data_IF_599910169372
#
_entry.id   IF_599910169372
#
_cell.length_a   1.000
_cell.length_b   1.000
_cell.length_c   1.000
_cell.angle_alpha   90.00
_cell.angle_beta   90.00
_cell.angle_gamma   90.00
#
_symmetry.space_group_name_H-M   'P 1'
#
loop_
_entity.id
_entity.type
_entity.pdbx_description
1 polymer ?
#
# COMPACT_ATOMS: atom_id res chain seq x y z
N UNK A 1 -38.53 -11.80 -6.81
CA UNK A 1 -37.34 -10.82 -5.39
C UNK A 1 -36.12 -11.00 -5.47
N UNK A 2 -35.60 -9.62 -5.58
CA UNK A 2 -34.40 -8.92 -6.46
C UNK A 2 -33.72 -8.31 -5.13
N UNK A 3 -32.65 -9.67 -4.73
CA UNK A 3 -32.22 -9.34 -3.48
C UNK A 3 -31.37 -7.51 -3.97
N UNK A 4 -31.74 -6.53 -3.40
CA UNK A 4 -31.21 -5.67 -2.52
C UNK A 4 -29.45 -5.79 -2.52
N UNK A 5 -28.47 -6.23 -3.63
CA UNK A 5 -26.95 -6.27 -3.29
C UNK A 5 -26.63 -4.67 -2.73
N UNK A 6 -25.80 -5.01 -1.24
CA UNK A 6 -25.41 -3.54 -0.81
C UNK A 6 -24.31 -3.09 -1.63
N UNK A 7 -24.26 -2.12 -2.09
CA UNK A 7 -22.96 -1.91 -2.74
C UNK A 7 -21.81 -2.33 -2.03
N UNK A 8 -21.17 -2.29 -2.93
CA UNK A 8 -19.55 -2.76 -2.17
C UNK A 8 -18.47 -2.21 -2.65
N UNK A 9 -17.58 -1.66 -2.06
CA UNK A 9 -16.45 -0.36 -2.22
C UNK A 9 -15.60 -1.48 -3.13
N UNK A 10 -15.13 -0.58 -4.41
CA UNK A 10 -14.62 -1.46 -5.24
C UNK A 10 -12.77 -1.77 -5.35
N UNK A 11 -12.68 -1.09 -3.68
CA UNK A 11 -10.93 -1.25 -3.40
C UNK A 11 -11.11 -1.59 -1.73
N UNK A 12 -10.15 -1.85 -1.20
CA UNK A 12 -9.87 -2.35 -0.26
C UNK A 12 -9.95 -1.27 0.88
N UNK A 13 -10.20 -1.18 2.18
CA UNK A 13 -10.89 -0.09 2.79
C UNK A 13 -9.57 0.82 3.47
N UNK A 14 -8.51 0.41 3.31
CA UNK A 14 -7.13 0.74 3.66
C UNK A 14 -6.85 1.98 2.62
N UNK A 15 -6.73 1.55 1.31
CA UNK A 15 -6.48 2.11 0.12
C UNK A 15 -7.98 3.04 -0.25
N UNK A 16 -9.18 2.77 0.67
CA UNK A 16 -10.08 3.63 0.64
C UNK A 16 -9.49 5.13 1.18
N UNK A 17 -9.58 4.76 2.67
CA UNK A 17 -9.30 5.70 3.46
C UNK A 17 -7.84 6.50 2.83
N UNK A 18 -6.87 6.11 3.09
CA UNK A 18 -6.03 7.05 1.90
C UNK A 18 -6.40 7.92 0.49
N UNK A 19 -7.32 7.27 0.27
CA UNK A 19 -7.61 8.05 -0.99
C UNK A 19 -8.29 9.14 -0.92
N UNK A 20 -9.48 9.22 0.07
CA UNK A 20 -10.33 10.03 0.49
C UNK A 20 -9.27 11.28 1.44
N UNK A 21 -8.49 11.00 2.25
CA UNK A 21 -7.74 11.71 3.14
C UNK A 21 -6.87 12.85 2.06
N UNK A 22 -6.65 12.06 1.20
CA UNK A 22 -5.12 12.65 -0.01
C UNK A 22 -6.18 13.46 -0.49
N UNK A 23 -7.29 12.75 -1.11
CA UNK A 23 -8.41 14.43 -2.06
C UNK A 23 -8.66 15.07 -0.97
N UNK A 24 -8.85 15.15 0.08
CA UNK A 24 -8.86 15.92 1.00
C UNK A 24 -7.84 17.16 1.53
N UNK A 25 -7.10 16.53 1.55
CA UNK A 25 -5.03 17.10 1.73
C UNK A 25 -5.03 17.86 0.28
N UNK A 26 -5.30 17.25 -1.02
CA UNK A 26 -5.57 18.13 -2.07
C UNK A 26 -6.27 19.12 -2.32
N UNK A 27 -7.25 19.26 -1.64
CA UNK A 27 -8.31 19.76 -1.53
C UNK A 27 -8.02 21.20 -1.25
N UNK A 28 -7.42 21.15 0.12
CA UNK A 28 -6.97 22.16 0.96
C UNK A 28 -5.75 22.29 0.26
N UNK A 29 -4.58 22.13 -0.08
CA UNK A 29 -3.54 22.52 -0.60
C UNK A 29 -3.49 23.30 -2.12
N UNK A 30 -4.41 22.82 -3.06
CA UNK A 30 -4.66 23.34 -4.18
C UNK A 30 -5.97 24.17 -4.48
N UNK A 31 -6.82 23.80 -3.66
CA UNK A 31 -8.17 24.85 -3.48
C UNK A 31 -9.27 23.90 -4.01
N UNK A 32 -10.09 23.96 -3.77
CA UNK A 32 -11.48 22.94 -3.70
C UNK A 32 -11.72 22.94 -5.03
N UNK A 33 -11.98 24.56 -5.16
CA UNK A 33 -12.65 24.86 -6.77
C UNK A 33 -11.63 24.36 -7.55
N UNK A 34 -10.23 24.28 -7.50
CA UNK A 34 -9.44 24.05 -8.60
C UNK A 34 -10.19 22.73 -9.03
N UNK A 35 -9.62 21.56 -8.36
CA UNK A 35 -9.90 20.30 -8.04
C UNK A 35 -11.27 19.74 -8.70
N UNK A 36 -12.13 20.48 -8.28
CA UNK A 36 -14.02 20.33 -8.65
C UNK A 36 -14.67 21.14 -10.34
N UNK A 37 -13.42 22.02 -10.26
CA UNK A 37 -13.53 22.78 -11.87
C UNK A 37 -12.88 22.00 -12.79
N UNK A 38 -11.56 21.49 -12.53
CA UNK A 38 -10.88 20.69 -13.23
C UNK A 38 -11.23 19.96 -14.83
N UNK A 39 -10.83 20.27 -15.89
CA UNK A 39 -11.84 19.67 -16.98
C UNK A 39 -10.99 18.06 -16.97
N UNK A 40 -12.25 17.09 -17.35
CA UNK A 40 -11.65 15.68 -17.60
C UNK A 40 -11.02 15.64 -18.46
N UNK A 41 -9.81 15.73 -18.63
CA UNK A 41 -8.96 15.47 -19.89
C UNK A 41 -9.01 13.86 -20.71
N UNK A 42 -9.33 13.86 -22.12
CA UNK A 42 -9.43 12.77 -22.91
C UNK A 42 -8.44 12.46 -23.23
N UNK A 43 -8.25 11.88 -24.30
CA UNK A 43 -7.38 11.40 -25.20
C UNK A 43 -8.07 11.73 -26.72
N UNK A 44 -8.46 13.17 -26.61
CA UNK A 44 -9.04 13.19 -27.89
C UNK A 44 -8.28 14.37 -28.33
N UNK A 45 -8.69 14.82 -29.81
CA UNK A 45 -8.42 16.26 -30.55
C UNK A 45 -8.74 17.50 -30.10
N UNK A 46 -9.90 17.52 -29.16
CA UNK A 46 -10.26 18.39 -28.79
C UNK A 46 -9.56 18.85 -27.70
N UNK A 47 -8.45 17.84 -26.53
CA UNK A 47 -7.86 18.35 -26.09
C UNK A 47 -6.41 18.11 -26.30
N UNK A 48 -6.15 17.36 -27.36
CA UNK A 48 -4.92 17.49 -27.74
C UNK A 48 -5.03 17.28 -29.68
N UNK A 49 -5.45 19.10 -29.95
CA UNK A 49 -5.78 18.68 -31.28
C UNK A 49 -4.32 19.22 -32.26
N UNK A 50 -2.70 18.73 -31.65
CA UNK A 50 -1.62 19.41 -32.42
C UNK A 50 -1.52 17.24 -33.40
N UNK A 51 -0.91 17.02 -34.02
CA UNK A 51 -0.36 15.67 -34.73
C UNK A 51 0.43 15.52 -33.67
N UNK A 52 0.61 14.19 -33.58
CA UNK A 52 1.62 13.62 -32.74
C UNK A 52 2.47 12.15 -33.27
N UNK A 53 3.73 12.57 -33.68
CA UNK A 53 4.65 11.43 -34.67
C UNK A 53 5.51 11.02 -33.63
N UNK A 54 6.14 11.77 -32.18
CA UNK A 54 6.81 10.47 -31.48
C UNK A 54 8.12 11.97 -31.96
N UNK A 55 8.10 13.06 -32.12
CA UNK A 55 9.56 13.42 -32.84
C UNK A 55 10.01 14.66 -31.32
N UNK A 56 10.60 14.86 -30.81
CA UNK A 56 11.08 16.16 -30.08
C UNK A 56 10.32 17.23 -29.55
N UNK A 57 9.79 17.96 -31.06
CA UNK A 57 8.96 18.95 -31.19
C UNK A 57 7.62 18.53 -30.54
N UNK A 58 7.38 17.55 -31.30
CA UNK A 58 5.55 16.73 -30.84
C UNK A 58 5.89 17.06 -28.85
N UNK A 59 6.66 16.59 -28.59
CA UNK A 59 7.10 16.42 -26.80
C UNK A 59 7.24 17.91 -26.33
N UNK A 60 7.98 19.01 -26.94
CA UNK A 60 7.52 20.07 -26.72
C UNK A 60 6.55 20.83 -26.39
N UNK A 61 5.75 20.13 -27.55
CA UNK A 61 4.32 21.13 -27.74
C UNK A 61 3.09 20.06 -26.66
N UNK A 62 3.29 18.92 -26.31
CA UNK A 62 2.52 18.11 -25.73
C UNK A 62 3.41 18.45 -24.00
N UNK A 63 3.87 18.24 -23.84
CA UNK A 63 4.75 19.32 -22.35
C UNK A 63 3.99 20.53 -21.84
N UNK A 64 4.07 21.95 -22.83
CA UNK A 64 3.14 22.86 -22.50
C UNK A 64 1.91 22.50 -22.67
N UNK A 65 1.18 21.65 -23.44
CA UNK A 65 -0.05 21.59 -22.92
C UNK A 65 -0.32 20.66 -21.73
N UNK A 66 0.25 19.55 -21.24
CA UNK A 66 -0.09 19.41 -19.70
C UNK A 66 0.11 20.28 -18.82
N UNK A 67 1.56 20.78 -19.25
CA UNK A 67 1.78 22.28 -17.85
C UNK A 67 0.39 22.84 -17.60
N UNK A 68 -0.17 23.35 -18.63
CA UNK A 68 -1.58 23.94 -18.90
C UNK A 68 -2.57 23.08 -18.00
N UNK A 69 -2.99 22.01 -18.21
CA UNK A 69 -3.75 21.11 -17.67
C UNK A 69 -3.60 21.09 -16.09
N UNK A 70 -2.13 20.38 -15.92
CA UNK A 70 -1.81 20.63 -14.64
C UNK A 70 -1.67 21.70 -13.56
N UNK A 71 -1.44 23.24 -14.56
CA UNK A 71 -1.66 24.22 -13.84
C UNK A 71 -0.48 24.85 -13.89
N UNK A 72 1.01 24.55 -14.03
CA UNK A 72 1.90 25.11 -13.88
C UNK A 72 2.23 26.01 -14.96
N UNK A 73 3.66 26.40 -14.99
CA UNK A 73 4.10 27.55 -16.01
C UNK A 73 5.44 26.65 -16.78
N UNK A 74 5.34 26.20 -17.77
CA UNK A 74 6.68 25.46 -18.88
C UNK A 74 7.39 25.79 -18.35
N UNK A 75 7.69 27.31 -18.57
CA UNK A 75 8.64 28.21 -18.94
C UNK A 75 9.68 28.19 -17.23
N UNK A 76 9.24 27.59 -16.48
CA UNK A 76 10.06 27.24 -15.11
C UNK A 76 10.74 26.18 -14.92
N UNK A 77 10.58 25.59 -16.01
CA UNK A 77 10.82 23.91 -16.02
C UNK A 77 12.12 23.45 -17.09
N UNK A 78 12.42 22.87 -16.89
CA UNK A 78 13.53 22.32 -18.38
C UNK A 78 13.22 20.96 -18.94
N UNK A 79 12.70 20.70 -19.74
CA UNK A 79 12.63 19.19 -20.63
C UNK A 79 13.80 18.57 -21.08
N UNK A 80 13.83 17.39 -20.91
CA UNK A 80 14.90 16.83 -21.30
C UNK A 80 14.62 15.30 -22.12
N UNK A 81 15.45 14.56 -22.29
CA UNK A 81 15.05 13.42 -22.60
C UNK A 81 16.16 12.37 -22.12
N UNK A 82 16.28 11.28 -21.92
CA UNK A 82 17.48 10.78 -21.59
C UNK A 82 17.04 8.92 -22.02
N UNK A 83 18.66 8.11 -22.29
CA UNK A 83 18.24 6.81 -22.83
C UNK A 83 19.06 6.11 -21.39
N UNK A 84 18.22 4.84 -21.78
CA UNK A 84 18.24 3.47 -20.71
C UNK A 84 19.30 3.44 -20.40
N UNK A 85 20.70 4.07 -20.41
CA UNK A 85 21.47 3.51 -19.33
C UNK A 85 21.35 4.46 -18.12
N UNK A 86 20.54 4.72 -17.79
CA UNK A 86 20.35 5.07 -16.14
C UNK A 86 19.48 4.12 -15.54
N UNK A 87 18.52 3.29 -15.71
CA UNK A 87 17.77 2.46 -15.06
C UNK A 87 16.77 1.74 -15.66
N UNK A 88 16.87 0.28 -15.98
CA UNK A 88 15.83 -0.19 -16.87
C UNK A 88 13.89 0.23 -16.43
N UNK A 89 14.02 0.42 -15.43
CA UNK A 89 12.65 0.56 -14.84
C UNK A 89 12.16 1.91 -14.84
N UNK A 90 13.01 3.51 -14.93
CA UNK A 90 12.89 4.48 -15.35
C UNK A 90 11.91 4.88 -16.48
N UNK A 91 10.79 5.46 -15.81
CA UNK A 91 10.24 6.21 -17.01
C UNK A 91 10.47 7.66 -17.19
N UNK A 92 10.69 8.25 -16.32
CA UNK A 92 10.53 9.98 -16.09
C UNK A 92 11.41 10.04 -14.76
N UNK A 93 11.98 11.09 -14.81
CA UNK A 93 13.10 11.84 -13.88
C UNK A 93 12.84 13.28 -13.26
N UNK A 94 12.34 13.74 -12.25
CA UNK A 94 11.96 14.99 -12.04
C UNK A 94 13.47 15.31 -11.02
N UNK A 95 13.76 16.20 -11.61
CA UNK A 95 15.56 16.60 -10.73
C UNK A 95 15.21 18.00 -10.35
N UNK A 96 14.68 18.47 -8.62
CA UNK A 96 15.29 19.88 -8.19
C UNK A 96 16.49 20.32 -8.27
N UNK A 97 16.00 21.41 -9.35
CA UNK A 97 17.54 22.57 -9.42
C UNK A 97 18.03 23.07 -8.13
N UNK A 98 19.00 22.97 -7.68
CA UNK A 98 20.02 23.88 -6.86
C UNK A 98 20.24 25.07 -7.18
N UNK A 99 20.74 25.13 -8.39
CA UNK A 99 21.22 26.59 -9.29
C UNK A 99 20.81 26.86 -10.51
N UNK A 100 20.16 25.98 -11.04
CA UNK A 100 19.31 26.05 -12.38
C UNK A 100 17.68 25.60 -12.18
N UNK A 101 17.14 25.92 -13.11
CA UNK A 101 15.31 25.22 -13.20
C UNK A 101 15.40 24.05 -13.01
N UNK A 102 14.02 23.88 -12.21
CA UNK A 102 13.73 22.34 -11.73
C UNK A 102 14.04 21.88 -13.66
N UNK A 103 14.42 20.55 -13.51
CA UNK A 103 14.06 19.90 -14.61
C UNK A 103 13.38 18.30 -14.60
N UNK A 104 12.26 18.44 -16.04
CA UNK A 104 11.20 16.91 -15.90
C UNK A 104 12.39 16.21 -17.07
N UNK A 105 12.48 15.11 -16.89
CA UNK A 105 13.32 14.09 -18.01
C UNK A 105 12.29 13.19 -18.33
N UNK A 106 12.56 12.66 -19.62
CA UNK A 106 11.82 11.34 -20.13
C UNK A 106 12.71 10.43 -20.51
N UNK A 107 12.05 9.18 -20.37
CA UNK A 107 13.08 7.73 -21.18
C UNK A 107 12.70 8.23 -22.80
N UNK A 108 13.57 8.27 -23.71
CA UNK A 108 13.23 8.28 -25.20
C UNK A 108 12.65 7.67 -25.82
N UNK A 109 12.37 6.34 -25.40
CA UNK A 109 11.68 4.64 -26.02
C UNK A 109 10.49 5.44 -25.68
N UNK A 110 9.76 5.70 -25.06
CA UNK A 110 8.88 6.40 -24.55
C UNK A 110 7.80 7.13 -25.91
N UNK A 111 8.44 7.97 -26.22
CA UNK A 111 7.86 8.88 -27.81
C UNK A 111 7.01 7.81 -28.23
N UNK A 112 7.24 7.16 -29.04
CA UNK A 112 5.74 6.18 -29.78
C UNK A 112 4.75 6.34 -29.19
N UNK A 113 4.41 6.61 -27.78
CA UNK A 113 3.32 5.96 -27.38
C UNK A 113 3.07 7.55 -26.53
N UNK A 114 1.87 8.07 -26.94
CA UNK A 114 1.37 9.63 -26.62
C UNK A 114 0.77 9.55 -25.25
N UNK A 115 0.00 8.24 -24.76
CA UNK A 115 -0.74 8.05 -23.61
C UNK A 115 0.42 7.95 -22.68
N UNK A 116 1.30 7.19 -23.06
CA UNK A 116 2.57 6.99 -21.62
C UNK A 116 3.18 8.48 -21.65
N UNK A 117 3.53 9.17 -22.71
CA UNK A 117 4.16 10.52 -22.22
C UNK A 117 3.50 11.50 -21.77
N UNK A 118 1.93 11.27 -22.07
CA UNK A 118 1.35 12.45 -21.26
C UNK A 118 1.20 11.98 -20.01
N UNK A 119 1.34 10.26 -19.47
CA UNK A 119 0.88 9.85 -18.39
C UNK A 119 1.98 10.26 -16.86
N UNK A 120 3.18 9.96 -18.07
CA UNK A 120 5.07 10.18 -17.77
C UNK A 120 5.29 11.54 -16.85
N UNK A 121 4.42 12.78 -18.06
CA UNK A 121 4.75 14.10 -17.81
C UNK A 121 3.91 14.87 -16.92
N UNK A 122 2.50 13.91 -16.66
CA UNK A 122 1.89 14.65 -15.44
C UNK A 122 2.20 14.21 -14.05
N UNK A 123 3.29 12.80 -14.14
CA UNK A 123 3.38 12.04 -12.93
C UNK A 123 4.75 13.11 -12.25
N UNK A 124 5.35 13.57 -13.36
CA UNK A 124 6.78 14.20 -13.01
C UNK A 124 7.03 15.78 -13.07
N UNK A 125 5.79 16.07 -13.21
CA UNK A 125 5.28 17.71 -13.07
C UNK A 125 4.55 17.96 -11.88
N UNK A 126 3.87 16.46 -11.10
CA UNK A 126 3.64 16.29 -10.09
C UNK A 126 4.65 16.32 -8.78
N UNK A 127 5.82 15.75 -9.06
CA UNK A 127 6.68 16.24 -8.29
C UNK A 127 7.07 17.66 -8.05
N UNK A 128 7.14 18.27 -9.11
CA UNK A 128 7.10 19.56 -9.20
C UNK A 128 5.74 20.67 -8.43
N UNK A 129 5.48 20.31 -8.13
CA UNK A 129 4.12 20.80 -7.77
C UNK A 129 3.95 20.19 -6.34
N UNK A 130 4.46 19.05 -5.83
CA UNK A 130 4.36 18.68 -4.43
C UNK A 130 6.07 18.65 -3.53
N UNK A 131 7.36 18.33 -4.28
CA UNK A 131 8.79 18.62 -3.83
C UNK A 131 9.19 20.21 -4.41
N UNK A 132 9.02 20.13 -5.66
CA UNK A 132 9.35 21.52 -6.17
C UNK A 132 8.60 22.56 -5.36
N UNK A 133 7.51 23.36 -4.92
CA UNK A 133 6.90 24.04 -3.86
C UNK A 133 6.78 23.67 -2.25
N UNK A 134 7.29 22.55 -2.07
CA UNK A 134 7.98 22.52 -0.66
C UNK A 134 6.51 21.85 0.30
N UNK A 135 5.13 21.47 -0.65
CA UNK A 135 4.46 20.95 -0.21
C UNK A 135 4.81 19.77 0.80
N UNK A 136 5.91 18.80 -0.37
CA UNK A 136 6.30 17.55 0.43
C UNK A 136 7.61 17.70 0.57
N UNK A 137 8.53 16.86 1.36
CA UNK A 137 9.98 16.95 1.64
C UNK A 137 10.46 15.58 1.01
N UNK A 138 9.71 14.71 0.55
CA UNK A 138 10.47 13.34 -0.31
C UNK A 138 10.62 12.74 0.83
N UNK A 139 10.43 12.40 1.96
CA UNK A 139 10.71 11.86 2.90
C UNK A 139 9.53 10.72 3.27
N UNK A 140 8.06 11.32 3.06
CA UNK A 140 6.95 11.27 3.22
C UNK A 140 6.71 9.27 2.58
N UNK A 141 6.38 8.40 3.25
CA UNK A 141 6.52 7.07 2.69
C UNK A 141 5.40 6.89 1.99
N UNK A 142 4.49 7.82 1.60
CA UNK A 142 3.27 7.89 0.14
C UNK A 142 3.75 8.85 -1.24
N UNK A 143 4.19 9.28 -0.92
CA UNK A 143 4.61 10.70 -1.82
C UNK A 143 4.78 10.37 -3.04
N UNK A 144 4.67 9.09 -3.64
CA UNK A 144 4.83 8.42 -4.39
C UNK A 144 3.53 8.53 -5.24
N UNK A 145 2.86 7.80 -4.30
CA UNK A 145 1.17 7.33 -4.79
C UNK A 145 0.78 8.60 -4.87
N UNK A 146 1.01 9.80 -3.79
CA UNK A 146 0.29 10.93 -3.95
C UNK A 146 1.05 11.93 -5.28
N UNK A 147 1.66 11.16 -5.78
CA UNK A 147 2.44 11.53 -7.23
C UNK A 147 1.53 11.44 -7.99
N UNK A 148 0.88 9.70 -7.78
CA UNK A 148 0.34 9.33 -9.06
C UNK A 148 -1.26 10.20 -8.88
N UNK A 149 -2.02 10.23 -7.65
CA UNK A 149 -3.07 10.85 -7.51
C UNK A 149 -3.37 12.15 -7.99
N UNK A 150 -2.33 13.11 -7.71
CA UNK A 150 -2.27 14.48 -8.54
C UNK A 150 -2.83 14.88 -9.54
N UNK A 151 -2.28 13.83 -10.48
CA UNK A 151 -2.88 14.24 -11.57
C UNK A 151 -4.19 14.10 -12.16
N UNK A 152 -4.52 12.79 -11.36
CA UNK A 152 -5.61 12.20 -11.30
C UNK A 152 -7.28 13.00 -10.92
N UNK A 153 -6.81 14.14 -9.23
CA UNK A 153 -7.52 14.89 -8.99
C UNK A 153 -7.36 16.32 -10.11
N UNK A 154 -6.48 16.78 -10.94
CA UNK A 154 -6.11 17.57 -11.93
C UNK A 154 -6.80 17.87 -13.34
N UNK A 155 -7.50 16.19 -13.15
CA UNK A 155 -8.68 15.97 -14.40
C UNK A 155 -7.27 14.63 -15.22
N UNK A 156 -6.10 14.60 -15.08
CA UNK A 156 -5.60 13.65 -15.86
C UNK A 156 -5.82 12.32 -15.39
N UNK A 157 -6.25 11.70 -15.15
CA UNK A 157 -6.87 10.67 -14.29
C UNK A 157 -6.90 9.47 -15.44
N UNK A 158 -7.68 9.43 -16.54
CA UNK A 158 -7.82 9.03 -17.96
C UNK A 158 -6.87 8.39 -18.31
N UNK A 159 -4.93 8.96 -18.06
CA UNK A 159 -3.97 8.29 -18.50
C UNK A 159 -3.60 7.90 -17.39
N UNK A 160 -3.33 8.18 -16.47
CA UNK A 160 -2.83 7.59 -15.04
C UNK A 160 -3.17 5.82 -14.67
N UNK A 161 -4.80 5.88 -15.11
CA UNK A 161 -5.83 4.64 -15.16
C UNK A 161 -5.04 4.17 -16.13
N UNK A 162 -4.90 4.40 -17.39
CA UNK A 162 -4.46 3.25 -18.42
C UNK A 162 -3.72 3.22 -18.51
N UNK A 163 -2.45 3.38 -17.73
CA UNK A 163 -0.40 3.40 -17.57
C UNK A 163 -0.45 2.47 -16.67
N UNK A 164 -1.05 2.63 -15.60
CA UNK A 164 -1.18 2.04 -13.98
C UNK A 164 -0.44 0.41 -14.58
N UNK A 165 -0.89 -0.28 -15.27
CA UNK A 165 -0.51 -1.62 -15.66
C UNK A 165 -0.56 -1.68 -17.18
N UNK A 166 1.00 -2.16 -17.96
CA UNK A 166 0.87 -2.05 -19.36
C UNK A 166 1.62 -3.76 -18.91
N UNK A 167 0.45 -4.50 -19.79
CA UNK A 167 1.40 -6.04 -20.42
C UNK A 167 1.86 -5.69 -21.52
N UNK A 168 3.04 -6.43 -21.66
CA UNK A 168 4.02 -6.31 -23.01
C UNK A 168 4.29 -7.32 -22.82
N UNK A 169 3.65 -7.86 -24.13
CA UNK A 169 3.57 -9.45 -24.33
C UNK A 169 5.11 -9.61 -25.69
N UNK A 170 5.84 -9.71 -25.23
CA UNK A 170 7.12 -10.38 -26.30
C UNK A 170 7.14 -11.51 -27.13
N UNK A 171 6.95 -11.56 -28.13
CA UNK A 171 7.27 -13.21 -28.90
C UNK A 171 8.87 -12.97 -28.90
N UNK A 172 9.83 -13.84 -28.79
CA UNK A 172 10.63 -14.50 -28.88
C UNK A 172 10.79 -15.85 -29.43
N UNK A 173 10.83 -15.86 -30.69
CA UNK A 173 10.74 -17.39 -31.53
C UNK A 173 9.66 -17.59 -31.28
N UNK A 174 9.41 -19.34 -30.62
CA UNK A 174 8.12 -19.74 -30.24
C UNK A 174 7.78 -19.51 -29.13
N UNK A 175 8.17 -18.86 -28.07
CA UNK A 175 8.28 -19.13 -26.78
C UNK A 175 7.88 -17.23 -26.11
N UNK A 176 6.69 -17.32 -25.71
CA UNK A 176 5.76 -16.04 -25.09
C UNK A 176 6.55 -15.86 -24.08
N UNK A 177 7.08 -14.62 -23.28
CA UNK A 177 7.30 -13.77 -22.56
C UNK A 177 6.69 -12.67 -21.83
N UNK A 178 6.05 -13.02 -20.64
CA UNK A 178 4.86 -12.37 -20.15
C UNK A 178 5.70 -11.07 -19.21
N UNK A 179 6.24 -9.63 -19.66
CA UNK A 179 6.08 -8.93 -18.39
C UNK A 179 4.89 -8.10 -18.49
N UNK A 180 4.76 -7.49 -16.61
CA UNK A 180 4.46 -6.89 -16.36
C UNK A 180 5.01 -5.61 -16.08
N UNK A 181 4.98 -5.06 -16.07
CA UNK A 181 5.52 -3.39 -15.99
C UNK A 181 4.74 -2.43 -15.42
N UNK A 182 4.75 -2.50 -13.97
CA UNK A 182 4.07 -1.55 -13.74
C UNK A 182 4.50 -0.12 -13.65
N UNK A 183 4.04 0.64 -14.43
CA UNK A 183 4.27 2.42 -14.98
C UNK A 183 3.69 3.42 -13.54
N UNK A 184 2.87 2.60 -12.55
CA UNK A 184 2.48 4.11 -11.75
C UNK A 184 2.66 3.14 -10.32
N UNK A 185 2.57 4.26 -9.05
CA UNK A 185 2.61 3.71 -7.73
C UNK A 185 0.94 3.22 -7.61
N UNK A 186 -0.19 3.72 -8.13
CA UNK A 186 -1.22 3.42 -7.88
C UNK A 186 -1.62 2.53 -9.23
N UNK A 187 -2.89 1.26 -8.29
CA UNK A 187 -3.42 0.34 -9.13
C UNK A 187 -4.50 1.71 -10.22
N UNK A 188 -5.23 0.56 -11.51
CA UNK A 188 -5.83 1.04 -11.80
C UNK A 188 -7.35 1.35 -11.68
N UNK A 189 -7.53 0.03 -10.58
CA UNK A 189 -8.80 0.11 -9.76
C UNK A 189 -8.80 1.36 -9.19
N UNK A 190 -7.41 1.67 -8.07
CA UNK A 190 -7.73 3.23 -7.04
C UNK A 190 -7.72 4.58 -7.99
N UNK A 191 -7.06 4.57 -9.15
CA UNK A 191 -7.12 5.89 -9.92
C UNK A 191 -9.00 5.87 -10.25
N UNK A 192 -9.66 4.77 -10.54
CA UNK A 192 -10.63 4.40 -11.04
C UNK A 192 -11.81 4.73 -9.81
N UNK A 193 -11.40 4.55 -8.42
CA UNK A 193 -11.55 4.67 -7.32
C UNK A 193 -12.06 6.81 -7.07
N UNK A 194 -10.86 6.98 -7.21
CA UNK A 194 -10.89 8.81 -7.04
C UNK A 194 -11.37 9.27 -8.19
N UNK A 195 -11.30 8.81 -9.21
CA UNK A 195 -12.08 9.41 -10.32
C UNK A 195 -13.66 9.33 -9.84
N UNK A 196 -13.92 8.69 -9.09
CA UNK A 196 -15.46 8.23 -8.86
C UNK A 196 -15.74 8.98 -7.62
N UNK A 197 -15.01 9.08 -7.19
CA UNK A 197 -14.77 10.14 -5.91
C UNK A 197 -15.21 11.73 -6.09
N UNK A 198 -14.71 11.92 -7.11
CA UNK A 198 -14.24 13.39 -7.63
C UNK A 198 -15.33 13.50 -8.46
N UNK A 199 -15.89 12.56 -8.95
CA UNK A 199 -17.39 12.86 -9.86
C UNK A 199 -18.37 13.06 -8.80
N UNK A 200 -18.33 11.95 -7.63
CA UNK A 200 -19.49 12.33 -6.52
C UNK A 200 -19.55 13.59 -6.07
N UNK A 201 -18.50 14.15 -5.61
CA UNK A 201 -17.78 15.27 -5.23
C UNK A 201 -18.42 16.41 -6.14
N UNK A 202 -18.16 16.33 -7.48
CA UNK A 202 -18.72 17.48 -8.70
C UNK A 202 -20.64 17.54 -8.69
N UNK A 203 -20.77 16.76 -8.21
CA UNK A 203 -22.58 15.94 -7.87
C UNK A 203 -22.83 15.95 -9.70
N UNK A 204 -22.36 14.76 -9.99
CA UNK A 204 -22.22 14.53 -11.55
C UNK A 204 -23.43 13.67 -11.86
N UNK A 205 -24.18 13.84 -12.56
CA UNK A 205 -25.71 12.48 -12.13
C UNK A 205 -24.96 10.97 -13.06
N UNK A 206 -23.99 11.30 -13.63
CA UNK A 206 -23.15 9.54 -14.40
C UNK A 206 -22.03 9.92 -14.94
N UNK A 207 -20.76 9.52 -14.34
CA UNK A 207 -19.50 9.12 -14.60
C UNK A 207 -19.56 8.64 -15.61
N UNK A 208 -18.91 9.30 -17.05
CA UNK A 208 -18.58 8.60 -18.18
C UNK A 208 -17.07 7.78 -18.04
N UNK A 209 -17.20 6.52 -18.47
CA UNK A 209 -16.10 5.79 -18.67
C UNK A 209 -15.71 5.55 -19.41
N UNK A 210 -16.01 6.74 -20.71
CA UNK A 210 -14.97 6.39 -21.98
C UNK A 210 -13.75 6.68 -22.20
N UNK A 211 -12.52 5.91 -22.96
CA UNK A 211 -11.15 5.50 -22.99
C UNK A 211 -10.78 5.22 -21.67
N UNK A 212 -11.35 4.75 -20.87
CA UNK A 212 -10.91 4.17 -19.95
C UNK A 212 -11.16 2.29 -19.59
N UNK A 213 -9.78 1.62 -19.04
CA UNK A 213 -9.28 0.22 -19.41
C UNK A 213 -10.57 -0.21 -18.11
N UNK A 214 -11.11 -1.85 -18.37
CA UNK A 214 -12.14 -2.58 -17.77
C UNK A 214 -11.94 -1.98 -16.08
N UNK A 215 -10.56 -2.20 -15.51
CA UNK A 215 -10.80 -2.04 -14.06
C UNK A 215 -10.73 -0.85 -13.22
N UNK A 216 -10.21 0.43 -14.08
CA UNK A 216 -10.55 1.71 -13.50
C UNK A 216 -11.77 1.89 -14.20
N UNK A 217 -12.49 1.69 -15.12
CA UNK A 217 -13.93 1.92 -15.74
C UNK A 217 -14.75 1.07 -14.40
N UNK A 218 -15.14 -0.10 -14.04
CA UNK A 218 -15.41 -0.82 -13.12
C UNK A 218 -15.24 -0.34 -11.59
N UNK A 219 -14.11 0.14 -11.40
CA UNK A 219 -13.66 0.58 -10.10
C UNK A 219 -14.44 2.00 -9.87
N UNK A 220 -14.57 3.32 -11.06
CA UNK A 220 -15.33 4.37 -11.02
C UNK A 220 -16.67 4.47 -10.96
N UNK A 221 -16.94 3.43 -11.87
CA UNK A 221 -18.80 3.20 -11.67
C UNK A 221 -19.21 2.50 -10.35
N UNK A 222 -18.38 1.96 -9.71
CA UNK A 222 -18.81 1.40 -8.84
C UNK A 222 -18.44 1.84 -7.22
N UNK A 223 -17.50 2.49 -7.42
CA UNK A 223 -16.83 3.70 -6.49
C UNK A 223 -18.43 4.93 -6.40
N UNK A 224 -18.52 5.68 -7.28
CA UNK A 224 -19.42 6.09 -7.71
C UNK A 224 -20.86 5.81 -7.04
N UNK A 225 -21.50 4.86 -7.46
CA UNK A 225 -21.94 4.31 -7.11
C UNK A 225 -22.30 3.94 -5.59
N UNK A 226 -21.38 3.42 -5.06
CA UNK A 226 -21.24 2.81 -3.64
C UNK A 226 -20.98 4.63 -2.52
N UNK A 227 -20.52 5.35 -2.80
CA UNK A 227 -20.44 7.13 -2.09
C UNK A 227 -22.22 7.14 -2.51
N UNK A 228 -22.48 7.00 -3.42
CA UNK A 228 -24.03 7.99 -3.88
C UNK A 228 -25.02 7.07 -3.29
N UNK A 229 -25.07 5.54 -2.29
CA UNK A 229 -26.11 5.11 -2.17
C UNK A 229 -25.70 4.70 -0.28
N UNK A 230 -24.22 4.92 0.02
CA UNK A 230 -23.77 5.01 1.41
C UNK A 230 -23.38 6.75 1.90
N UNK A 231 -23.36 6.40 3.16
CA UNK A 231 -22.70 7.66 3.88
C UNK A 231 -21.61 7.07 4.12
N UNK A 232 -20.67 6.31 3.57
CA UNK A 232 -19.42 5.78 3.79
C UNK A 232 -17.98 6.20 3.27
N UNK A 233 -18.42 7.23 3.08
CA UNK A 233 -17.19 8.76 2.84
C UNK A 233 -16.71 9.44 4.21
N UNK A 234 -15.54 9.56 4.04
CA UNK A 234 -14.27 10.22 4.94
C UNK A 234 -14.60 11.65 4.76
N UNK A 235 -14.90 12.16 3.46
CA UNK A 235 -15.00 13.40 2.33
C UNK A 235 -16.38 14.10 3.11
N UNK A 236 -16.16 15.26 3.43
CA UNK A 236 -17.72 16.20 3.76
C UNK A 236 -17.43 16.71 2.10
N UNK A 237 -18.86 16.05 1.61
CA UNK A 237 -18.99 16.43 0.22
C UNK A 237 -19.57 18.26 0.00
N UNK A 238 -20.07 19.00 1.38
CA UNK A 238 -19.92 20.16 1.11
C UNK A 238 -18.83 20.87 1.49
N UNK A 239 -18.06 20.16 1.94
CA UNK A 239 -16.31 20.88 2.14
C UNK A 239 -15.42 20.01 2.10
N UNK A 240 -15.35 19.50 1.17
CA UNK A 240 -14.15 18.93 0.33
C UNK A 240 -12.79 18.98 0.93
N UNK A 241 -12.60 19.95 1.52
CA UNK A 241 -11.06 20.42 1.78
C UNK A 241 -11.29 19.96 3.42
N UNK A 242 -12.31 19.03 3.94
CA UNK A 242 -11.83 18.19 5.05
C UNK A 242 -12.84 17.54 5.51
N UNK A 243 -12.44 16.27 6.19
CA UNK A 243 -13.07 15.26 7.02
C UNK A 243 -14.83 15.65 7.14
N UNK A 244 -15.40 14.24 6.82
CA UNK A 244 -16.60 14.74 7.33
C UNK A 244 -16.82 15.06 8.93
N UNK A 245 -17.46 16.22 9.51
CA UNK A 245 -16.86 16.12 10.98
C UNK A 245 -16.81 15.05 12.49
N UNK A 246 -15.77 14.37 12.97
CA UNK A 246 -15.80 13.64 13.44
C UNK A 246 -16.68 14.00 14.53
N UNK A 247 -17.23 13.44 15.15
CA UNK A 247 -17.79 13.89 16.96
C UNK A 247 -17.33 13.43 17.63
N UNK A 248 -16.22 14.73 18.29
CA UNK A 248 -15.63 13.92 19.18
C UNK A 248 -15.70 14.08 20.09
N UNK A 249 -17.04 14.16 20.47
CA UNK A 249 -17.99 14.03 21.71
C UNK A 249 -18.74 12.78 21.89
N UNK A 250 -19.07 11.65 20.19
CA UNK A 250 -19.58 10.68 20.35
C UNK A 250 -18.56 9.71 19.64
N UNK A 251 -17.80 9.50 20.18
CA UNK A 251 -16.69 8.04 19.89
C UNK A 251 -17.18 6.75 19.36
N UNK A 252 -18.62 6.41 20.33
CA UNK A 252 -19.06 5.44 19.92
C UNK A 252 -19.78 5.62 18.83
N UNK A 253 -20.24 6.75 18.20
CA UNK A 253 -21.01 6.73 16.96
C UNK A 253 -20.39 6.42 15.53
N UNK A 254 -18.91 6.86 15.78
CA UNK A 254 -18.16 6.76 14.43
C UNK A 254 -17.23 5.08 14.57
N UNK A 255 -16.90 5.01 16.10
CA UNK A 255 -16.57 3.49 15.98
C UNK A 255 -17.94 2.63 15.76
N UNK A 256 -19.01 2.86 15.67
CA UNK A 256 -19.82 1.54 15.26
C UNK A 256 -20.60 2.24 13.74
N UNK A 257 -20.06 3.70 13.57
CA UNK A 257 -20.39 3.89 11.99
C UNK A 257 -19.75 3.27 10.91
N UNK A 258 -19.65 4.08 10.29
CA UNK A 258 -19.11 3.64 8.53
C UNK A 258 -17.47 3.22 8.46
N UNK A 259 -17.21 1.85 8.28
CA UNK A 259 -15.92 1.69 8.52
C UNK A 259 -14.51 2.51 7.75
N UNK A 260 -14.73 3.55 6.94
CA UNK A 260 -13.23 4.58 6.61
C UNK A 260 -13.58 5.47 8.29
N UNK A 261 -14.91 5.90 8.43
CA UNK A 261 -14.68 6.73 9.47
C UNK A 261 -14.22 6.29 10.87
N UNK A 262 -14.18 4.73 10.89
CA UNK A 262 -14.03 3.76 12.57
C UNK A 262 -12.10 4.06 11.69
N UNK A 263 -11.83 3.25 10.86
CA UNK A 263 -10.24 3.38 10.37
C UNK A 263 -9.56 4.46 10.45
N UNK A 264 -10.22 6.12 10.42
CA UNK A 264 -9.78 7.20 10.60
C UNK A 264 -9.36 7.40 11.72
N UNK A 265 -10.34 6.82 12.45
CA UNK A 265 -9.85 7.94 13.99
C UNK A 265 -9.26 6.92 14.64
N UNK A 266 -8.99 5.58 14.87
CA UNK A 266 -8.10 4.56 15.23
C UNK A 266 -6.58 4.37 14.46
N UNK A 267 -6.39 5.25 13.35
CA UNK A 267 -5.41 5.93 12.61
C UNK A 267 -4.98 7.21 13.39
N UNK A 268 -5.75 7.72 13.37
CA UNK A 268 -5.12 9.27 14.40
C UNK A 268 -5.16 9.01 15.76
N UNK A 269 -5.19 8.07 16.27
CA UNK A 269 -5.36 7.43 17.78
C UNK A 269 -3.67 7.26 17.62
N UNK A 270 -2.87 6.56 16.91
CA UNK A 270 -1.50 5.66 16.65
C UNK A 270 -0.35 6.30 17.34
N UNK A 271 -0.44 7.90 17.89
CA UNK A 271 0.46 8.66 18.27
C UNK A 271 -0.01 8.86 20.24
N UNK A 272 -1.00 8.66 20.02
CA UNK A 272 -1.75 9.31 21.14
C UNK A 272 -1.65 8.07 22.30
N UNK A 273 -1.71 8.65 23.98
CA UNK A 273 -1.77 8.04 25.15
C UNK A 273 -3.36 7.45 24.59
N UNK A 274 -4.33 6.70 24.80
CA UNK A 274 -5.10 6.65 24.86
C UNK A 274 -6.15 6.61 26.10
N UNK A 275 -7.01 7.20 26.51
CA UNK A 275 -8.27 7.55 27.28
C UNK A 275 -8.67 6.01 27.51
N UNK A 276 -9.33 5.93 28.62
CA UNK A 276 -10.23 4.80 28.77
C UNK A 276 -11.43 4.66 27.99
N UNK A 277 -11.77 5.56 27.92
CA UNK A 277 -13.04 5.44 26.92
C UNK A 277 -12.52 5.32 25.30
N UNK A 278 -11.26 5.60 24.88
CA UNK A 278 -10.65 5.23 23.78
C UNK A 278 -10.47 3.69 23.69
N UNK A 279 -9.97 3.51 25.16
CA UNK A 279 -9.64 1.97 25.28
C UNK A 279 -10.49 0.89 25.07
N UNK A 280 -11.87 1.63 25.75
CA UNK A 280 -13.01 0.76 25.61
C UNK A 280 -13.46 0.50 24.23
N UNK A 281 -13.66 1.91 23.54
CA UNK A 281 -13.75 2.16 22.28
C UNK A 281 -12.97 1.03 21.06
N UNK A 282 -11.59 1.13 21.52
CA UNK A 282 -10.96 -0.35 20.13
C UNK A 282 -10.95 -1.56 20.85
N UNK A 283 -11.32 -1.80 21.92
CA UNK A 283 -11.59 -2.93 22.32
C UNK A 283 -13.13 -3.69 21.55
N UNK A 284 -13.94 -2.88 21.38
CA UNK A 284 -15.10 -2.90 20.60
C UNK A 284 -14.30 -3.61 18.71
N UNK A 285 -13.72 -2.71 18.65
CA UNK A 285 -13.16 -2.71 17.48
C UNK A 285 -12.66 -4.37 16.86
N UNK A 286 -12.33 -4.76 18.05
CA UNK A 286 -11.72 -6.02 17.75
C UNK A 286 -12.72 -7.13 17.31
N UNK A 287 -13.84 -7.07 17.48
CA UNK A 287 -15.19 -8.08 16.97
C UNK A 287 -15.72 -7.32 15.78
N UNK A 288 -15.40 -6.36 14.84
CA UNK A 288 -15.51 -5.62 13.92
C UNK A 288 -15.83 -6.57 12.72
N UNK A 289 -16.19 -6.57 11.46
CA UNK A 289 -15.80 -7.65 10.50
C UNK A 289 -14.95 -7.28 9.40
N UNK A 290 -14.31 -6.40 9.29
CA UNK A 290 -13.05 -5.37 8.73
C UNK A 290 -12.18 -5.58 9.25
N UNK A 291 -11.26 -6.84 8.47
CA UNK A 291 -9.76 -6.98 9.00
C UNK A 291 -8.95 -5.99 9.42
N UNK A 292 -8.81 -4.81 8.19
CA UNK A 292 -8.10 -3.54 8.33
C UNK A 292 -8.52 -2.86 10.06
N UNK A 293 -9.74 -2.95 10.24
CA UNK A 293 -10.37 -2.14 11.88
C UNK A 293 -9.67 -3.24 12.53
N UNK A 294 -9.71 -4.52 13.04
CA UNK A 294 -9.23 -5.38 13.79
C UNK A 294 -7.66 -5.21 14.05
N UNK A 295 -7.02 -5.31 12.37
CA UNK A 295 -5.68 -5.07 12.48
C UNK A 295 -5.12 -3.67 13.20
N UNK A 296 -5.55 -2.76 13.08
CA UNK A 296 -5.58 -1.32 13.73
C UNK A 296 -5.67 -1.62 15.35
N UNK A 297 -7.00 -2.34 15.74
CA UNK A 297 -6.88 -2.06 16.92
C UNK A 297 -6.55 -3.06 17.95
N UNK A 298 -5.53 -4.02 17.17
CA UNK A 298 -4.78 -5.17 17.90
C UNK A 298 -3.46 -4.50 18.03
N UNK A 299 -3.23 -3.54 17.03
CA UNK A 299 -1.97 -2.73 16.51
C UNK A 299 -2.22 -1.44 18.24
N UNK A 300 -3.27 -1.10 18.38
CA UNK A 300 -3.40 0.25 19.52
C UNK A 300 -3.04 -0.43 20.94
N UNK A 301 -3.94 -1.78 20.71
CA UNK A 301 -4.36 -2.61 22.74
C UNK A 301 -2.66 -3.40 22.62
N UNK A 302 -2.38 -3.93 21.85
CA UNK A 302 -1.01 -4.41 22.40
C UNK A 302 -0.14 -3.86 22.59
N UNK A 303 0.18 -2.12 22.40
CA UNK A 303 1.28 -0.97 22.90
C UNK A 303 0.79 -0.49 23.80
N UNK A 304 -0.57 -0.36 24.64
CA UNK A 304 -1.07 -0.21 25.92
C UNK A 304 0.62 -0.50 27.02
N UNK A 305 0.51 0.44 27.83
CA UNK A 305 1.81 0.25 28.58
C UNK A 305 1.46 -1.09 29.65
N UNK A 306 0.38 -1.58 29.95
CA UNK A 306 -0.08 -2.27 31.13
C UNK A 306 -1.43 -3.05 29.93
N UNK A 307 -1.70 -3.80 29.75
CA UNK A 307 -2.60 -4.50 28.55
C UNK A 307 -3.37 -5.43 29.57
N UNK A 308 -5.14 -4.96 29.87
CA UNK A 308 -5.81 -6.32 30.78
C UNK A 308 -5.76 -7.52 29.96
N UNK A 309 -5.83 -8.30 31.49
CA UNK A 309 -5.67 -9.60 30.61
C UNK A 309 -7.11 -9.96 29.65
N UNK A 310 -7.95 -9.39 30.06
CA UNK A 310 -8.74 -9.24 29.43
C UNK A 310 -9.07 -8.88 27.43
N UNK A 311 -8.11 -8.14 27.49
CA UNK A 311 -7.23 -7.01 25.89
C UNK A 311 -6.31 -8.51 25.48
N UNK A 312 -5.53 -9.09 26.51
CA UNK A 312 -4.35 -10.08 26.37
C UNK A 312 -4.97 -10.94 25.31
N UNK A 313 -5.94 -11.52 26.41
CA UNK A 313 -7.17 -13.08 25.62
C UNK A 313 -7.31 -12.75 24.44
N UNK A 314 -8.33 -11.95 24.38
CA UNK A 314 -8.89 -11.50 23.48
C UNK A 314 -8.19 -11.11 21.66
N UNK A 315 -6.77 -10.42 22.13
CA UNK A 315 -5.66 -10.96 21.01
C UNK A 315 -5.53 -12.06 20.77
N UNK A 316 -5.26 -13.37 22.06
CA UNK A 316 -4.74 -14.28 21.51
C UNK A 316 -5.70 -15.23 21.07
N UNK A 317 -7.17 -14.96 21.07
CA UNK A 317 -7.92 -15.64 20.43
C UNK A 317 -7.72 -15.28 18.93
N UNK A 318 -7.49 -14.09 18.26
CA UNK A 318 -7.57 -13.76 16.93
C UNK A 318 -6.34 -14.20 16.53
N UNK A 319 -5.20 -15.03 17.19
CA UNK A 319 -4.23 -15.99 16.38
C UNK A 319 -5.10 -17.36 15.79
N UNK A 320 -6.23 -17.50 16.04
CA UNK A 320 -6.99 -18.88 14.84
C UNK A 320 -8.10 -17.66 14.25
N UNK A 321 -7.92 -16.22 13.54
CA UNK A 321 -8.68 -15.72 12.89
C UNK A 321 -8.42 -16.87 11.18
N UNK A 322 -9.53 -16.60 10.88
CA UNK A 322 -9.44 -17.31 9.41
C UNK A 322 -9.31 -16.44 8.32
N UNK A 323 -9.21 -15.16 9.10
CA UNK A 323 -8.40 -14.08 8.09
C UNK A 323 -7.23 -13.80 8.28
N UNK A 324 -5.95 -14.34 7.49
CA UNK A 324 -4.60 -14.29 7.76
C UNK A 324 -4.44 -13.09 7.50
N UNK A 325 -4.59 -11.74 7.17
CA UNK A 325 -4.01 -10.49 7.98
C UNK A 325 -4.27 -10.14 9.46
N UNK A 326 -5.87 -10.39 9.98
CA UNK A 326 -5.79 -10.21 11.57
C UNK A 326 -4.88 -11.35 12.11
N UNK A 327 -4.99 -12.63 11.45
CA UNK A 327 -3.93 -13.06 12.51
C UNK A 327 -2.48 -13.04 12.63
N UNK A 328 -2.08 -12.85 11.62
CA UNK A 328 -0.67 -12.29 11.31
C UNK A 328 -0.77 -10.91 12.05
N UNK A 329 -1.47 -9.99 12.45
CA UNK A 329 -1.25 -9.22 13.09
C UNK A 329 -1.42 -8.99 14.63
N UNK A 330 -2.18 -10.59 15.04
CA UNK A 330 -1.97 -11.07 16.18
C UNK A 330 -0.96 -11.67 16.65
N UNK A 331 -0.66 -12.60 15.97
CA UNK A 331 0.97 -12.77 15.92
C UNK A 331 2.36 -12.09 16.16
N UNK A 332 1.96 -10.79 15.41
CA UNK A 332 2.90 -9.48 15.47
C UNK A 332 2.62 -8.63 16.69
N UNK A 333 2.00 -8.64 17.61
CA UNK A 333 1.64 -8.26 18.58
C UNK A 333 2.04 -8.64 19.89
N UNK A 334 2.32 -10.59 19.56
CA UNK A 334 2.91 -11.09 20.79
C UNK A 334 4.11 -10.39 21.33
N UNK A 335 5.15 -9.77 20.64
CA UNK A 335 6.03 -9.30 21.55
C UNK A 335 6.03 -7.93 22.37
N UNK A 336 4.77 -7.26 21.82
CA UNK A 336 4.47 -6.21 22.87
C UNK A 336 3.78 -6.24 23.77
N UNK A 337 2.79 -8.16 24.26
CA UNK A 337 2.51 -7.93 25.16
C UNK A 337 3.03 -8.74 26.88
N UNK A 338 4.61 -8.88 26.14
CA UNK A 338 5.48 -9.81 27.00
C UNK A 338 4.94 -10.70 27.80
N UNK A 339 4.32 -11.51 27.22
CA UNK A 339 3.76 -12.87 27.99
C UNK A 339 5.26 -13.81 27.58
N UNK A 340 5.24 -14.95 28.32
CA UNK A 340 6.06 -16.05 28.62
C UNK A 340 5.76 -17.15 27.71
N UNK A 341 6.71 -17.68 27.09
CA UNK A 341 5.96 -19.30 25.93
C UNK A 341 4.95 -19.97 26.48
N UNK A 342 4.79 -20.27 28.02
CA UNK A 342 4.26 -21.03 28.88
C UNK A 342 3.17 -20.28 28.98
N UNK A 343 2.62 -18.90 28.59
CA UNK A 343 1.49 -18.58 28.72
C UNK A 343 -0.04 -19.31 28.10
N UNK A 344 -0.91 -20.24 29.08
CA UNK A 344 -1.86 -20.85 28.37
C UNK A 344 -3.34 -19.95 28.19
N UNK A 345 -3.44 -20.20 26.67
CA UNK A 345 -4.52 -19.24 26.17
C UNK A 345 -5.77 -19.96 26.38
N UNK A 346 -6.82 -19.01 25.85
CA UNK A 346 -8.08 -19.42 26.60
C UNK A 346 -8.54 -20.71 25.95
N UNK A 347 -7.63 -20.97 24.97
CA UNK A 347 -8.08 -22.51 24.10
C UNK A 347 -7.48 -23.50 25.19
N UNK A 348 -6.59 -23.42 26.14
CA UNK A 348 -6.06 -24.41 27.37
C UNK A 348 -4.32 -24.82 26.83
N UNK A 349 -3.89 -24.25 25.61
CA UNK A 349 -3.13 -24.88 24.87
C UNK A 349 -1.58 -23.65 25.22
N UNK A 350 -0.49 -23.79 25.72
CA UNK A 350 0.75 -23.05 25.91
C UNK A 350 0.48 -22.29 24.59
N UNK A 351 0.64 -20.61 24.79
CA UNK A 351 1.21 -19.97 23.59
C UNK A 351 2.32 -20.52 22.35
N UNK A 352 3.51 -21.26 22.94
CA UNK A 352 4.59 -21.87 22.18
C UNK A 352 3.64 -22.68 21.21
N UNK A 353 3.10 -23.82 21.85
CA UNK A 353 2.27 -24.99 21.01
C UNK A 353 0.99 -23.56 19.84
N UNK A 354 0.89 -22.83 19.57
CA UNK A 354 0.49 -22.15 19.40
C UNK A 354 0.85 -21.52 18.02
N UNK A 355 2.20 -20.81 18.75
CA UNK A 355 2.92 -20.15 17.43
C UNK A 355 3.58 -21.61 16.65
N UNK A 356 3.90 -22.50 17.08
CA UNK A 356 4.06 -24.26 16.26
C UNK A 356 2.88 -24.55 15.42
N UNK A 357 1.91 -24.70 16.08
CA UNK A 357 1.05 -24.57 14.61
C UNK A 357 0.62 -23.85 13.94
N UNK A 358 1.18 -22.60 14.13
CA UNK A 358 1.26 -21.65 13.29
C UNK A 358 1.71 -21.43 12.11
N UNK A 359 3.59 -22.04 12.21
CA UNK A 359 4.80 -22.11 11.60
C UNK A 359 4.03 -23.38 10.26
N UNK A 360 3.41 -23.99 10.70
CA UNK A 360 2.75 -24.70 9.49
C UNK A 360 1.19 -24.62 8.56
N UNK A 361 1.15 -23.08 8.90
CA UNK A 361 0.13 -22.81 7.81
C UNK A 361 0.41 -23.31 6.45
N UNK A 362 -0.90 -22.78 5.88
CA UNK A 362 -0.89 -23.04 4.08
C UNK A 362 -0.84 -21.71 4.14
N UNK A 363 -0.86 -20.45 4.53
CA UNK A 363 -0.28 -19.05 4.20
C UNK A 363 1.22 -18.96 4.75
N UNK A 364 2.35 -18.73 3.66
CA UNK A 364 3.61 -19.11 3.89
C UNK A 364 4.37 -17.63 4.27
N UNK A 365 3.41 -16.23 4.51
CA UNK A 365 3.50 -15.26 5.18
C UNK A 365 3.14 -15.33 6.50
N UNK A 366 2.23 -16.43 7.00
CA UNK A 366 1.65 -16.41 8.46
C UNK A 366 2.60 -17.82 9.17
N UNK A 367 3.30 -18.35 8.40
CA UNK A 367 4.35 -19.48 8.89
C UNK A 367 5.38 -18.39 9.28
N UNK A 368 5.86 -17.31 8.04
CA UNK A 368 7.26 -16.41 8.22
C UNK A 368 6.72 -15.84 9.82
N UNK A 369 5.66 -14.81 9.66
CA UNK A 369 5.36 -13.81 10.81
C UNK A 369 5.53 -14.82 12.17
N UNK A 370 4.95 -16.19 12.14
CA UNK A 370 4.85 -16.88 13.52
C UNK A 370 6.15 -17.82 14.00
N UNK A 371 7.15 -18.07 13.07
CA UNK A 371 8.15 -17.71 13.08
C UNK A 371 9.36 -16.90 13.74
N UNK A 372 9.15 -15.75 13.19
CA UNK A 372 9.68 -14.57 13.86
C UNK A 372 9.22 -14.07 15.20
N UNK A 373 8.39 -14.32 15.54
CA UNK A 373 7.59 -14.03 16.48
C UNK A 373 8.47 -15.01 17.53
N UNK A 374 8.56 -16.23 17.72
CA UNK A 374 9.39 -17.47 18.35
C UNK A 374 10.77 -16.94 18.45
N UNK A 375 11.21 -16.49 17.74
CA UNK A 375 12.49 -15.89 17.52
C UNK A 375 12.73 -14.82 18.92
N UNK A 376 11.61 -14.17 19.09
CA UNK A 376 12.00 -12.43 19.92
C UNK A 376 11.73 -13.38 21.75
N UNK A 377 11.52 -14.83 21.77
CA UNK A 377 11.53 -15.54 22.98
C UNK A 377 13.18 -15.92 23.09
N UNK A 378 13.73 -15.70 22.12
CA UNK A 378 15.45 -15.98 22.21
C UNK A 378 15.45 -17.91 22.54
N UNK A 379 16.33 -18.04 23.35
CA UNK A 379 16.40 -19.67 23.54
C UNK A 379 15.14 -20.02 24.33
N UNK A 380 14.42 -19.66 25.06
CA UNK A 380 13.28 -20.32 25.70
C UNK A 380 12.76 -20.70 24.45
N UNK A 381 12.56 -20.34 22.80
CA UNK A 381 12.34 -21.19 21.77
C UNK A 381 12.91 -22.14 21.11
N UNK A 382 14.59 -22.26 21.75
CA UNK A 382 14.67 -23.91 20.88
C UNK A 382 13.74 -25.05 20.52
N UNK A 383 12.81 -25.41 21.32
CA UNK A 383 12.13 -26.41 20.66
C UNK A 383 11.47 -26.44 19.45
N UNK A 384 11.70 -24.92 18.84
CA UNK A 384 10.77 -24.55 17.96
C UNK A 384 11.36 -24.15 16.55
N UNK A 385 12.64 -24.71 16.49
CA UNK A 385 13.79 -24.61 15.61
C UNK A 385 13.53 -25.73 14.40
N UNK A 386 13.28 -26.91 14.85
CA UNK A 386 12.90 -28.12 13.86
C UNK A 386 11.52 -27.63 13.02
N UNK A 387 10.92 -26.59 13.56
CA UNK A 387 9.85 -26.40 12.94
C UNK A 387 9.63 -25.13 11.70
N UNK A 388 10.65 -24.22 12.44
CA UNK A 388 11.40 -22.67 11.85
C UNK A 388 12.19 -23.09 10.51
N UNK A 389 13.09 -24.63 10.42
CA UNK A 389 13.77 -25.03 9.26
C UNK A 389 13.24 -25.43 8.46
N UNK A 390 12.30 -26.37 7.83
CA UNK A 390 11.82 -26.43 6.99
C UNK A 390 10.87 -24.95 6.49
N UNK A 391 10.42 -23.77 6.86
CA UNK A 391 10.22 -22.62 6.84
C UNK A 391 11.25 -21.74 6.05
N UNK A 392 12.08 -21.85 6.48
CA UNK A 392 13.57 -21.02 5.73
C UNK A 392 13.83 -21.70 4.60
N UNK A 393 14.38 -23.34 5.17
CA UNK A 393 14.26 -23.79 3.39
C UNK A 393 13.29 -23.37 2.28
N UNK A 394 12.08 -23.29 2.70
CA UNK A 394 10.68 -22.80 1.29
C UNK A 394 11.01 -21.48 1.07
N UNK A 395 11.99 -21.01 1.85
CA UNK A 395 11.86 -19.08 1.63
C UNK A 395 12.87 -18.85 0.75
N UNK A 396 14.47 -19.81 0.90
CA UNK A 396 15.23 -19.95 0.24
C UNK A 396 15.57 -20.34 -0.76
N UNK A 397 14.39 -21.57 -1.07
CA UNK A 397 14.24 -22.31 -2.43
C UNK A 397 13.56 -21.24 -3.51
N UNK A 398 12.55 -20.33 -2.76
CA UNK A 398 11.74 -19.03 -3.61
C UNK A 398 12.70 -18.21 -3.68
N UNK A 399 13.83 -17.69 -3.38
CA UNK A 399 14.57 -16.46 -3.26
C UNK A 399 14.02 -15.45 -2.43
N UNK A 400 13.31 -16.04 -1.80
CA UNK A 400 12.56 -14.51 -0.50
C UNK A 400 13.15 -13.85 0.16
N UNK A 401 13.05 -12.42 -0.03
CA UNK A 401 13.54 -11.47 0.93
C UNK A 401 13.14 -12.02 2.65
N UNK A 402 12.40 -12.66 2.97
CA UNK A 402 11.50 -13.48 4.09
C UNK A 402 12.95 -14.15 4.58
N UNK A 403 13.57 -14.69 4.00
CA UNK A 403 15.45 -15.32 4.16
C UNK A 403 15.76 -15.10 5.59
N UNK A 404 15.53 -13.93 5.16
CA UNK A 404 16.93 -12.63 6.20
C UNK A 404 15.85 -12.78 7.35
N UNK A 405 14.61 -12.54 7.78
CA UNK A 405 13.92 -12.38 8.83
C UNK A 405 14.02 -13.56 9.36
N UNK A 406 14.02 -14.85 8.80
CA UNK A 406 14.16 -15.93 9.52
C UNK A 406 15.43 -16.35 9.35
N UNK A 407 16.31 -16.50 9.48
CA UNK A 407 18.05 -16.37 9.66
C UNK A 407 17.97 -15.72 11.08
N UNK A 408 17.49 -14.30 10.69
CA UNK A 408 17.71 -13.41 12.07
C UNK A 408 16.57 -14.06 13.38
N UNK A 409 15.58 -14.98 13.35
CA UNK A 409 14.93 -15.57 14.20
C UNK A 409 15.74 -16.62 14.70
N UNK A 410 16.22 -17.39 13.82
CA UNK A 410 16.63 -18.64 13.96
C UNK A 410 18.59 -17.89 15.06
N UNK A 411 18.96 -17.14 14.49
CA UNK A 411 20.34 -16.59 15.31
C UNK A 411 19.56 -15.97 16.68
N UNK A 412 18.48 -15.65 16.68
CA UNK A 412 17.83 -14.85 17.90
C UNK A 412 17.86 -16.44 19.32
N UNK A 413 17.53 -17.64 18.50
CA UNK A 413 17.07 -18.88 19.35
C UNK A 413 18.44 -19.51 19.92
N UNK A 414 19.17 -19.30 19.04
CA UNK A 414 20.41 -20.21 18.95
C UNK A 414 21.75 -19.84 19.03
N UNK A 415 22.00 -18.23 18.88
CA UNK A 415 23.10 -17.55 18.53
C UNK A 415 23.72 -17.62 17.64
N UNK A 416 23.96 -19.03 16.47
CA UNK A 416 24.41 -19.09 16.13
C UNK A 416 24.07 -20.04 14.97
N UNK A 417 23.51 -20.30 13.62
CA UNK A 417 22.51 -20.84 12.89
C UNK A 417 23.77 -21.95 12.76
N UNK A 418 25.07 -21.63 12.20
CA UNK A 418 25.95 -22.74 11.46
C UNK A 418 26.85 -23.70 12.79
N UNK A 419 26.85 -23.07 13.90
CA UNK A 419 27.14 -23.91 15.24
C UNK A 419 26.34 -24.54 15.34
N UNK A 420 24.72 -24.55 15.67
CA UNK A 420 23.95 -25.39 15.60
C UNK A 420 23.86 -26.33 14.80
N UNK A 421 23.97 -26.12 13.79
CA UNK A 421 23.35 -27.08 12.46
C UNK A 421 24.56 -27.88 12.30
N UNK A 422 25.94 -27.79 12.98
CA UNK A 422 27.09 -28.71 13.23
C UNK A 422 26.85 -29.57 14.45
N UNK A 423 26.55 -29.01 15.02
CA UNK A 423 26.03 -29.63 16.33
C UNK A 423 25.01 -30.30 16.48
N UNK A 424 23.95 -30.19 15.60
CA UNK A 424 22.21 -31.37 15.25
C UNK A 424 22.85 -31.94 14.10
N UNK A 425 23.81 -32.65 13.37
CA UNK A 425 23.94 -33.31 12.43
C UNK A 425 22.84 -33.83 11.45
N UNK A 426 21.88 -34.28 12.16
CA UNK A 426 20.15 -34.85 11.97
C UNK A 426 19.61 -34.09 11.15
N UNK A 427 19.22 -32.86 11.69
CA UNK A 427 18.48 -31.76 11.90
C UNK A 427 17.81 -31.58 10.63
N UNK A 428 18.80 -31.87 9.21
CA UNK A 428 18.61 -31.68 7.81
C UNK A 428 19.22 -32.20 6.95
N UNK A 429 18.66 -32.80 6.59
CA UNK A 429 19.48 -33.65 4.88
C UNK A 429 20.78 -32.73 4.81
N UNK A 430 21.74 -33.65 3.76
CA UNK A 430 22.54 -33.27 3.07
C UNK A 430 22.50 -32.01 2.63
N UNK A 431 21.68 -31.89 1.50
CA UNK A 431 21.15 -30.73 0.28
C UNK A 431 20.25 -29.92 1.07
N UNK A 432 19.54 -29.83 1.75
CA UNK A 432 19.03 -28.70 2.78
C UNK A 432 20.46 -27.97 3.58
N UNK A 433 21.00 -28.48 3.95
CA UNK A 433 22.38 -27.92 4.46
C UNK A 433 22.86 -27.38 3.83
N UNK A 434 23.33 -27.53 2.51
CA UNK A 434 24.17 -27.09 1.67
C UNK A 434 23.22 -25.90 1.65
N UNK A 435 22.08 -26.03 1.18
CA UNK A 435 21.02 -24.55 0.65
C UNK A 435 21.33 -23.82 1.88
N UNK A 436 21.02 -24.21 3.22
CA UNK A 436 21.21 -23.27 4.38
C UNK A 436 22.50 -22.15 4.21
N UNK A 437 23.51 -23.19 4.14
CA UNK A 437 24.98 -22.36 4.22
C UNK A 437 25.19 -21.56 3.10
N UNK A 438 24.75 -21.68 1.89
CA UNK A 438 24.95 -20.91 1.30
C UNK A 438 23.84 -20.13 1.36
N UNK A 439 22.50 -19.59 1.79
CA UNK A 439 21.76 -18.72 2.42
C UNK A 439 22.74 -18.07 3.55
N UNK A 440 23.52 -18.45 4.60
CA UNK A 440 24.67 -18.11 5.01
C UNK A 440 25.33 -17.04 4.97
N UNK A 441 25.67 -17.71 3.77
CA UNK A 441 26.89 -16.74 3.24
C UNK A 441 26.60 -15.39 2.81
N UNK A 442 25.32 -15.86 1.96
CA UNK A 442 24.67 -14.50 1.44
C UNK A 442 24.04 -13.13 2.13
N UNK A 443 23.70 -13.66 3.41
CA UNK A 443 23.41 -12.92 4.39
C UNK A 443 24.54 -12.36 5.66
N UNK A 444 25.77 -13.29 5.13
CA UNK A 444 26.56 -12.67 6.17
C UNK A 444 27.37 -11.17 6.23
N UNK A 445 27.42 -10.60 5.23
CA UNK A 445 27.13 -9.19 5.39
C UNK A 445 26.21 -8.27 6.04
N UNK A 446 24.79 -8.65 6.25
CA UNK A 446 23.88 -8.45 7.09
C UNK A 446 24.20 -8.77 8.56
N UNK A 447 25.10 -9.03 9.15
CA UNK A 447 25.73 -9.49 10.42
C UNK A 447 25.06 -10.66 11.25
N UNK A 448 24.58 -11.30 9.82
CA UNK A 448 23.74 -12.90 10.33
C UNK A 448 25.08 -14.06 10.36
N UNK A 449 25.07 -14.20 12.04
CA UNK A 449 26.14 -15.26 11.89
C UNK A 449 25.43 -16.41 12.48
#
# INVERSE_FOLDING_TARGET
MFGWFKPVCPIDLTSKVWVEERLIWVCEKFGTKRILDAPRVLPTREFFPDPYHGTEDDLATLFRRVCGYMGTNPDRLTLRLFDEEYSPDTMGLYTRGTTDSPQVSLLRSLLPDQEAVIATLAHEISHDLLLGSGLLTGEEDDHEQLTDLLPVALGMGTFQANTAIKEKTEYIGNTSHWQIRRAGYLTAAVCGYAMGAIEWLRHSPKPSTAYLGLDAASAMQSGYRYLTKTNGCLIDRNYPDRPVRLLKEDIDSDIRGPSSRCLYLLESWASDHLSERQIAAVKHCLHRPEPDIQTWAIWLLARLPEPTAEVIEQILQLLRSTHGKVCRAAISAIPCLKLPLDHVTAQGDPLLDELLWLTRSPDHTTCIAASAALGNFGPAALPAVPRILPVLIQSLARNSADSETLFKCLGQIVGSVKVYLKQNPGVLSDGHRELVEEGLQLYASAGIR
#
